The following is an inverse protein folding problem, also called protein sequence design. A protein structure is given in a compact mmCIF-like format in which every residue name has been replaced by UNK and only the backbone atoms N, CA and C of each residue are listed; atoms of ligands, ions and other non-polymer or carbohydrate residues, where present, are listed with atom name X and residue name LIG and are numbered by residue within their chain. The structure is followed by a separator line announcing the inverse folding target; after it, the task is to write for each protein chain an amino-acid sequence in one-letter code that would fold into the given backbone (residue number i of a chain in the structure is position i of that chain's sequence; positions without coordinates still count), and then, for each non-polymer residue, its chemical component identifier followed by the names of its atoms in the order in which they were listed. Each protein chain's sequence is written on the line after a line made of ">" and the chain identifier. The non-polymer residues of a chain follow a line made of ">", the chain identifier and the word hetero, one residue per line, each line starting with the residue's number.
data_IF_664456260163
#
_entry.id   IF_664456260163
#
_cell.length_a   1.000
_cell.length_b   1.000
_cell.length_c   1.000
_cell.angle_alpha   90.00
_cell.angle_beta   90.00
_cell.angle_gamma   90.00
#
_symmetry.space_group_name_H-M   'P 1'
#
loop_
_entity.id
_entity.type
_entity.pdbx_description
1 polymer ?
#
# COMPACT_ATOMS: atom_id res chain seq x y z
N UNK A 1 23.47 46.45 -5.45
CA UNK A 1 21.49 45.69 -5.44
C UNK A 1 22.02 44.37 -5.97
N UNK A 2 22.02 43.64 -4.62
CA UNK A 2 21.87 42.28 -4.53
C UNK A 2 20.29 41.71 -4.72
N UNK A 3 20.10 41.32 -6.29
CA UNK A 3 18.66 40.59 -6.47
C UNK A 3 18.83 40.10 -5.19
N UNK A 4 17.69 39.25 -4.35
CA UNK A 4 17.20 38.37 -3.55
C UNK A 4 16.61 37.34 -4.71
N UNK A 5 17.07 36.13 -4.44
CA UNK A 5 17.08 35.06 -5.27
C UNK A 5 15.03 34.59 -4.81
N UNK A 6 14.39 34.53 -6.19
CA UNK A 6 12.87 34.31 -6.64
C UNK A 6 12.68 33.47 -5.83
N UNK A 7 12.33 33.29 -4.50
CA UNK A 7 11.73 32.23 -3.52
C UNK A 7 10.45 30.98 -4.71
N UNK A 8 10.51 30.31 -5.39
CA UNK A 8 9.58 29.53 -6.23
C UNK A 8 8.91 29.19 -5.21
N UNK A 9 7.70 29.59 -4.56
CA UNK A 9 7.22 29.05 -4.04
C UNK A 9 6.05 27.81 -5.05
N UNK A 10 6.52 26.48 -4.56
CA UNK A 10 5.75 25.56 -4.90
C UNK A 10 4.85 25.96 -5.08
N UNK A 11 3.62 26.40 -6.23
CA UNK A 11 2.39 26.67 -6.07
C UNK A 11 1.81 25.10 -6.90
N UNK A 12 0.86 24.60 -5.74
CA UNK A 12 -0.03 23.15 -5.84
C UNK A 12 -1.07 23.65 -6.63
N UNK A 13 -1.49 22.64 -8.18
CA UNK A 13 -2.78 23.05 -9.09
C UNK A 13 -3.93 23.12 -7.65
N UNK A 14 -4.84 24.11 -8.39
CA UNK A 14 -5.88 24.20 -7.55
C UNK A 14 -6.91 22.79 -8.06
N UNK A 15 -7.51 22.32 -7.24
CA UNK A 15 -8.19 21.42 -7.46
C UNK A 15 -9.41 21.49 -8.30
N UNK A 16 -9.65 20.69 -9.14
CA UNK A 16 -11.28 21.13 -9.73
C UNK A 16 -12.40 20.81 -9.14
N UNK A 17 -13.32 21.09 -9.58
CA UNK A 17 -14.86 21.24 -8.25
C UNK A 17 -14.89 20.12 -8.56
N UNK A 18 -14.78 18.95 -9.23
CA UNK A 18 -15.09 17.19 -9.01
C UNK A 18 -14.05 16.65 -7.94
N UNK A 19 -12.92 17.35 -8.08
CA UNK A 19 -11.75 16.49 -7.53
C UNK A 19 -10.71 16.25 -8.61
N UNK A 20 -9.25 15.63 -8.23
CA UNK A 20 -8.71 15.23 -9.14
C UNK A 20 -8.93 13.56 -9.56
N UNK A 21 -8.29 13.15 -10.57
CA UNK A 21 -8.34 11.67 -10.90
C UNK A 21 -7.05 10.73 -11.49
N UNK A 22 -7.16 10.13 -12.03
CA UNK A 22 -5.92 9.42 -11.91
C UNK A 22 -5.10 9.87 -13.46
N UNK A 23 -6.03 10.60 -14.47
CA UNK A 23 -5.21 11.25 -15.22
C UNK A 23 -4.35 12.26 -14.63
N UNK A 24 -4.50 12.73 -13.65
CA UNK A 24 -4.17 14.43 -12.71
C UNK A 24 -2.94 13.17 -12.26
N UNK A 25 -3.17 12.67 -11.64
CA UNK A 25 -2.37 11.62 -10.97
C UNK A 25 -0.78 11.61 -11.27
N UNK A 26 -1.35 11.00 -12.54
CA UNK A 26 0.35 10.38 -13.38
C UNK A 26 0.38 11.76 -14.63
N UNK A 27 -0.03 12.96 -14.65
CA UNK A 27 -0.07 13.70 -15.17
C UNK A 27 0.92 15.36 -15.03
N UNK A 28 -0.12 15.71 -13.85
CA UNK A 28 0.40 16.83 -13.08
C UNK A 28 2.19 16.69 -12.88
N UNK A 29 2.78 17.80 -13.35
CA UNK A 29 4.31 18.02 -12.91
C UNK A 29 4.34 18.60 -11.37
N UNK A 30 5.35 17.82 -11.09
CA UNK A 30 6.77 18.17 -9.56
C UNK A 30 5.71 17.55 -8.35
N UNK A 31 4.34 16.52 -8.77
CA UNK A 31 3.69 15.71 -7.39
C UNK A 31 4.99 15.43 -6.13
N UNK A 32 5.17 15.11 -5.56
CA UNK A 32 6.03 14.58 -4.73
C UNK A 32 6.23 12.93 -4.65
N UNK A 33 7.02 11.96 -4.76
CA UNK A 33 7.41 10.77 -4.88
C UNK A 33 6.00 10.22 -4.00
N UNK A 34 5.34 8.89 -4.45
CA UNK A 34 4.49 8.50 -3.34
C UNK A 34 3.27 8.85 -3.14
N UNK A 35 2.68 10.19 -4.11
CA UNK A 35 1.34 11.18 -3.91
C UNK A 35 0.74 9.83 -4.09
N UNK A 36 -0.76 9.64 -3.27
CA UNK A 36 -1.70 8.90 -3.93
C UNK A 36 -2.94 9.76 -3.79
N UNK A 37 -4.15 9.26 -4.55
CA UNK A 37 -5.70 9.62 -5.07
C UNK A 37 -6.37 8.90 -4.11
N UNK A 38 -7.24 9.92 -3.35
CA UNK A 38 -8.06 9.28 -2.30
C UNK A 38 -9.03 9.87 -2.55
N UNK A 39 -10.40 9.67 -2.80
CA UNK A 39 -11.34 10.63 -3.10
C UNK A 39 -11.65 11.72 -4.01
N UNK A 40 -10.48 11.68 -4.81
CA UNK A 40 -10.00 12.93 -5.92
C UNK A 40 -9.30 13.75 -4.98
N UNK A 41 -8.45 13.62 -3.78
CA UNK A 41 -7.74 14.41 -3.03
C UNK A 41 -6.25 13.82 -3.20
N UNK A 42 -5.23 14.90 -3.65
CA UNK A 42 -4.25 14.49 -3.43
C UNK A 42 -3.57 14.10 -1.87
N UNK A 43 -3.15 12.79 -1.52
CA UNK A 43 -2.40 13.11 -0.14
C UNK A 43 -1.03 12.71 -0.83
N UNK A 44 -0.26 13.21 0.20
CA UNK A 44 1.19 13.50 0.06
C UNK A 44 1.87 12.51 1.89
N UNK A 45 2.58 11.68 1.23
CA UNK A 45 3.47 10.63 2.50
C UNK A 45 4.36 11.68 3.13
N UNK A 46 4.70 11.60 4.28
CA UNK A 46 5.69 12.11 5.34
C UNK A 46 6.23 10.68 4.89
N UNK A 47 7.93 11.53 5.38
CA UNK A 47 8.71 10.53 5.58
C UNK A 47 8.75 9.70 6.63
N UNK A 48 9.20 7.87 6.62
CA UNK A 48 8.72 6.68 7.40
C UNK A 48 9.87 6.60 7.94
N UNK A 49 9.14 6.33 9.18
CA UNK A 49 10.00 5.51 10.24
C UNK A 49 10.72 4.66 10.04
N UNK A 50 11.83 4.11 10.55
CA UNK A 50 12.56 2.72 10.81
C UNK A 50 12.08 1.49 10.62
N UNK A 51 10.58 1.16 11.61
CA UNK A 51 10.04 0.50 11.40
C UNK A 51 9.19 0.07 10.30
N UNK A 52 8.80 1.51 9.59
CA UNK A 52 7.85 1.27 8.45
C UNK A 52 8.97 0.28 7.33
N UNK A 53 10.31 1.07 7.64
CA UNK A 53 11.09 0.29 6.19
C UNK A 53 11.21 -0.98 6.71
N UNK A 54 11.69 -1.56 7.96
CA UNK A 54 12.29 -2.96 8.64
C UNK A 54 10.85 -3.89 8.12
N UNK A 55 9.47 -3.10 8.10
CA UNK A 55 8.37 -4.49 8.18
C UNK A 55 8.23 -4.61 6.77
N UNK A 56 8.34 -3.56 6.09
CA UNK A 56 8.30 -3.95 4.28
C UNK A 56 8.92 -4.41 4.02
N UNK A 57 10.38 -4.46 4.21
CA UNK A 57 11.39 -5.55 3.98
C UNK A 57 11.58 -7.33 4.27
N UNK A 58 10.88 -7.32 5.83
CA UNK A 58 11.05 -8.51 6.14
C UNK A 58 9.69 -9.19 5.42
N UNK A 59 8.48 -8.36 5.46
CA UNK A 59 7.33 -8.69 4.69
C UNK A 59 7.22 -9.62 3.19
N UNK A 60 8.19 -8.43 2.42
CA UNK A 60 8.16 -8.39 1.14
C UNK A 60 9.06 -9.84 1.07
N UNK A 61 9.92 -10.23 1.75
CA UNK A 61 11.02 -11.11 1.48
C UNK A 61 10.87 -12.56 1.90
N UNK A 62 9.39 -12.02 2.85
CA UNK A 62 9.09 -13.62 3.41
C UNK A 62 8.00 -13.69 2.47
N UNK A 63 7.34 -12.77 1.77
CA UNK A 63 6.22 -13.36 0.22
C UNK A 63 7.14 -13.43 -0.83
N UNK A 64 8.04 -13.39 -1.13
CA UNK A 64 8.55 -13.95 -2.45
C UNK A 64 9.30 -15.28 -2.00
N UNK A 65 9.91 -15.35 -0.82
CA UNK A 65 10.22 -16.68 -0.73
C UNK A 65 9.31 -17.82 -0.73
N UNK A 66 8.04 -17.64 -1.25
CA UNK A 66 6.75 -18.74 -1.49
C UNK A 66 6.34 -18.26 -2.49
N UNK A 67 5.95 -17.10 -2.97
CA UNK A 67 5.47 -16.99 -4.04
C UNK A 67 5.57 -17.94 -5.55
N UNK A 68 4.29 -18.29 -5.82
CA UNK A 68 4.71 -18.82 -7.36
C UNK A 68 4.51 -18.25 -8.55
N UNK A 69 5.18 -18.66 -9.35
CA UNK A 69 5.43 -18.47 -10.79
C UNK A 69 4.46 -17.37 -11.08
N UNK A 70 2.78 -17.68 -11.24
CA UNK A 70 2.25 -16.98 -11.55
C UNK A 70 1.69 -15.53 -10.79
N UNK A 71 2.73 -15.26 -9.94
CA UNK A 71 2.48 -14.11 -9.22
C UNK A 71 3.90 -13.47 -8.94
N UNK A 72 3.46 -11.96 -8.13
CA UNK A 72 4.54 -11.26 -8.28
C UNK A 72 4.46 -10.24 -6.84
N UNK A 73 5.62 -10.01 -6.12
CA UNK A 73 5.66 -9.27 -4.95
C UNK A 73 5.86 -7.90 -5.60
N UNK A 74 5.24 -6.74 -5.10
CA UNK A 74 5.96 -5.58 -5.65
C UNK A 74 6.00 -4.41 -4.42
N UNK A 75 6.41 -3.61 -4.07
CA UNK A 75 6.68 -2.36 -3.56
C UNK A 75 6.02 -1.47 -4.01
N UNK A 76 5.52 -0.33 -2.67
CA UNK A 76 5.69 1.28 -3.07
C UNK A 76 4.58 1.34 -4.56
N UNK A 77 3.67 0.65 -5.53
CA UNK A 77 3.68 0.69 -6.75
C UNK A 77 1.70 1.05 -6.44
N UNK A 78 1.17 2.38 -7.14
CA UNK A 78 -0.67 2.59 -7.45
C UNK A 78 -0.75 1.62 -7.46
N UNK A 79 -2.14 1.64 -6.76
CA UNK A 79 -3.03 0.49 -7.54
C UNK A 79 -4.37 0.95 -7.86
N UNK A 80 -4.53 1.23 -8.88
CA UNK A 80 -6.08 1.95 -9.55
C UNK A 80 -7.27 1.46 -9.03
N UNK A 81 -7.80 1.69 -8.27
CA UNK A 81 -9.00 1.29 -7.99
C UNK A 81 -10.74 1.55 -8.76
N UNK A 82 -10.33 3.28 -8.75
CA UNK A 82 -11.17 3.52 -10.03
C UNK A 82 -10.52 5.05 -10.32
N UNK A 83 -11.51 6.02 -11.24
CA UNK A 83 -11.26 7.04 -11.72
C UNK A 83 -10.91 8.15 -10.63
N UNK A 84 -11.08 7.93 -9.36
CA UNK A 84 -10.82 9.32 -8.11
C UNK A 84 -9.78 8.32 -6.95
N UNK A 85 -9.52 6.95 -7.28
CA UNK A 85 -8.69 6.33 -6.03
C UNK A 85 -7.79 5.60 -6.39
N UNK A 86 -6.46 5.82 -6.20
CA UNK A 86 -5.36 5.26 -6.79
C UNK A 86 -3.97 4.66 -5.15
N UNK A 87 -4.54 4.45 -4.16
CA UNK A 87 -3.40 4.00 -3.55
C UNK A 87 -2.24 3.60 -3.81
N UNK A 88 -1.21 3.63 -3.15
CA UNK A 88 -0.42 2.61 -3.13
C UNK A 88 0.41 2.25 -2.02
N UNK A 89 -0.35 0.93 -1.49
CA UNK A 89 0.06 -0.30 -1.09
C UNK A 89 1.76 0.10 -0.70
N UNK A 90 2.12 -0.77 0.59
CA UNK A 90 3.46 -0.67 1.01
C UNK A 90 4.05 -1.90 0.07
N UNK A 91 3.14 -3.00 0.31
CA UNK A 91 3.32 -4.27 -0.42
C UNK A 91 1.79 -4.70 -1.02
N UNK A 92 2.16 -5.39 -2.39
CA UNK A 92 1.34 -5.76 -3.14
C UNK A 92 1.96 -7.36 -4.06
N UNK A 93 0.88 -8.09 -3.82
CA UNK A 93 0.95 -9.56 -4.21
C UNK A 93 -0.13 -9.16 -5.67
N UNK A 94 0.86 -9.37 -7.38
CA UNK A 94 -0.04 -8.99 -8.05
C UNK A 94 -0.13 -10.42 -9.53
N UNK A 95 -0.69 -10.24 -10.13
CA UNK A 95 -0.82 -11.46 -10.97
C UNK A 95 0.62 -11.19 -12.21
N UNK A 96 1.57 -12.21 -12.50
CA UNK A 96 2.82 -11.82 -13.27
C UNK A 96 2.63 -11.77 -14.05
N UNK A 97 1.40 -12.01 -15.21
CA UNK A 97 1.12 -11.50 -16.24
C UNK A 97 0.30 -9.82 -16.41
N UNK A 98 -0.08 -8.95 -15.04
CA UNK A 98 -0.04 -7.85 -14.87
C UNK A 98 1.51 -7.10 -15.48
N UNK A 99 2.11 -7.58 -14.94
CA UNK A 99 3.42 -6.89 -15.13
C UNK A 99 4.19 -6.90 -16.84
N UNK A 100 4.27 -5.62 -17.57
CA UNK A 100 4.30 -5.19 -18.19
C UNK A 100 5.65 -5.02 -18.62
N UNK A 101 6.43 -4.58 -17.72
CA UNK A 101 8.00 -4.19 -18.18
C UNK A 101 8.25 -2.94 -17.06
N UNK A 102 9.76 -2.61 -17.07
CA UNK A 102 10.56 -2.02 -16.45
C UNK A 102 10.02 -0.54 -16.13
N UNK A 103 9.12 0.04 -16.80
CA UNK A 103 8.38 1.65 -16.60
C UNK A 103 7.22 1.46 -16.15
N UNK A 104 6.51 0.30 -15.96
CA UNK A 104 5.11 0.53 -15.40
C UNK A 104 5.32 1.36 -14.20
N UNK A 105 4.29 2.16 -13.85
CA UNK A 105 4.03 2.61 -12.83
C UNK A 105 2.93 2.37 -12.00
N UNK A 106 1.76 1.13 -12.07
CA UNK A 106 0.62 0.97 -11.91
C UNK A 106 0.30 -0.42 -12.25
N UNK A 107 -0.66 -0.61 -10.95
CA UNK A 107 -1.80 -2.20 -11.64
C UNK A 107 -3.25 -1.41 -11.40
N UNK A 108 -4.08 -2.55 -12.17
CA UNK A 108 -5.27 -2.20 -11.89
C UNK A 108 -5.28 -3.53 -10.80
N UNK A 109 -6.72 -2.75 -9.87
CA UNK A 109 -6.99 -3.27 -8.88
C UNK A 109 -7.64 -5.31 -9.24
N UNK A 110 -8.26 -5.48 -10.40
CA UNK A 110 -8.38 -6.67 -10.56
C UNK A 110 -7.05 -7.33 -10.58
N UNK A 111 -5.99 -7.17 -10.75
CA UNK A 111 -4.45 -7.95 -11.03
C UNK A 111 -4.25 -8.39 -9.35
N UNK A 112 -4.84 -7.16 -8.35
CA UNK A 112 -3.90 -7.28 -7.35
C UNK A 112 -4.48 -8.72 -6.47
N UNK A 113 -3.77 -9.49 -5.13
CA UNK A 113 -4.49 -10.84 -4.88
C UNK A 113 -4.31 -10.30 -3.72
N UNK A 114 -3.32 -9.57 -2.96
CA UNK A 114 -3.05 -9.13 -1.30
C UNK A 114 -2.19 -7.46 -1.37
N UNK A 115 -3.07 -6.34 -0.71
CA UNK A 115 -3.01 -5.68 -0.63
C UNK A 115 -2.06 -5.19 0.82
N UNK A 116 -0.71 -4.68 1.18
CA UNK A 116 -0.79 -4.70 2.67
C UNK A 116 0.12 -3.44 3.18
N UNK A 117 -0.77 -3.14 3.91
CA UNK A 117 -0.55 -1.58 4.32
C UNK A 117 0.27 -1.75 6.05
N UNK A 118 1.41 -0.82 6.07
CA UNK A 118 2.10 -0.91 7.20
C UNK A 118 2.22 0.54 8.22
N UNK A 119 0.80 0.66 9.11
CA UNK A 119 0.94 1.52 9.57
C UNK A 119 1.89 2.52 10.04
N UNK A 120 1.85 4.36 10.09
CA UNK A 120 2.51 5.19 10.42
C UNK A 120 1.97 6.13 10.99
N UNK A 121 2.15 7.01 11.74
CA UNK A 121 1.53 8.13 12.56
C UNK A 121 0.80 8.74 11.66
N UNK A 122 1.09 9.24 10.62
CA UNK A 122 0.44 9.99 9.03
C UNK A 122 -0.80 9.47 8.50
N UNK A 123 -0.65 7.83 8.17
CA UNK A 123 -1.39 7.11 7.76
C UNK A 123 -2.68 6.50 8.15
N UNK A 124 -1.88 6.07 9.65
CA UNK A 124 -3.12 5.59 10.76
C UNK A 124 -4.90 5.64 10.20
N UNK A 125 -5.44 6.52 10.26
CA UNK A 125 -6.94 6.73 10.14
C UNK A 125 -7.50 6.54 9.16
N UNK A 126 -6.45 6.41 7.89
CA UNK A 126 -6.50 6.08 6.28
C UNK A 126 -6.54 4.50 6.29
N UNK A 127 -5.20 3.73 6.59
CA UNK A 127 -4.78 2.70 6.45
C UNK A 127 -5.43 1.70 7.55
N UNK A 128 -6.40 2.09 8.78
CA UNK A 128 -7.59 1.63 9.42
C UNK A 128 -8.54 1.06 8.86
N UNK A 129 -8.97 2.39 8.28
CA UNK A 129 -10.70 2.68 7.86
C UNK A 129 -10.39 2.55 6.62
N UNK A 130 -10.14 4.07 6.03
CA UNK A 130 -10.43 4.26 4.51
C UNK A 130 -10.04 3.37 3.38
N UNK A 131 -8.82 3.13 3.55
CA UNK A 131 -8.08 2.10 2.19
C UNK A 131 -8.91 1.00 2.23
N UNK A 132 -8.68 -0.18 3.52
CA UNK A 132 -9.56 -1.68 3.76
C UNK A 132 -11.13 -0.83 2.90
N UNK A 133 -12.07 -0.75 3.33
CA UNK A 133 -13.13 -0.03 2.75
C UNK A 133 -12.80 -0.27 1.04
N UNK A 134 -12.30 0.95 0.58
CA UNK A 134 -11.93 0.99 -0.97
C UNK A 134 -11.17 -0.50 -1.75
N UNK A 135 -10.42 -0.87 -0.95
CA UNK A 135 -10.03 -2.12 -1.54
C UNK A 135 -10.86 -3.37 -1.69
N UNK A 136 -11.80 -3.55 -0.56
CA UNK A 136 -12.45 -4.70 -0.46
C UNK A 136 -13.68 -3.82 -1.92
N UNK A 137 -14.26 -2.67 -1.73
CA UNK A 137 -15.26 -2.32 -3.11
C UNK A 137 -14.63 -2.85 -4.10
N UNK A 138 -12.96 -2.23 -4.36
CA UNK A 138 -12.48 -2.84 -5.57
C UNK A 138 -12.44 -3.97 -6.35
N UNK A 139 -12.63 -5.17 -4.79
CA UNK A 139 -12.74 -6.32 -5.17
C UNK A 139 -11.15 -7.18 -4.89
N UNK A 140 -10.77 -6.40 -4.65
CA UNK A 140 -8.85 -6.99 -3.92
C UNK A 140 -9.52 -8.04 -2.53
N UNK A 141 -9.07 -9.15 -2.86
CA UNK A 141 -9.55 -10.82 -2.19
C UNK A 141 -8.95 -10.49 -0.79
N UNK A 142 -7.67 -10.36 -0.52
CA UNK A 142 -6.50 -10.32 0.82
C UNK A 142 -6.57 -8.84 1.11
N UNK A 143 -6.52 -8.36 2.24
CA UNK A 143 -5.66 -7.13 3.05
C UNK A 143 -4.95 -7.80 4.02
N UNK A 144 -3.86 -7.39 4.34
CA UNK A 144 -3.37 -7.38 5.41
C UNK A 144 -2.50 -6.08 6.16
N UNK A 145 -2.78 -5.65 7.27
CA UNK A 145 -2.56 -4.33 8.14
C UNK A 145 -1.43 -4.77 9.51
N UNK A 146 -0.34 -4.07 9.45
CA UNK A 146 0.76 -4.29 9.82
C UNK A 146 0.88 -3.47 10.92
N UNK A 147 0.81 -3.29 12.25
CA UNK A 147 1.48 -2.60 13.79
C UNK A 147 2.48 -2.80 14.51
N UNK A 148 2.74 -1.60 15.22
CA UNK A 148 3.51 -2.10 16.14
C UNK A 148 2.98 -2.63 17.34
N UNK A 149 3.54 -3.77 17.82
CA UNK A 149 2.85 -3.84 18.96
C UNK A 149 3.36 -3.93 20.26
N UNK A 150 2.56 -3.62 21.40
CA UNK A 150 3.60 -3.75 22.89
C UNK A 150 4.56 -2.25 22.79
N UNK A 151 5.64 -2.55 24.18
CA UNK A 151 6.53 -2.43 24.63
C UNK A 151 7.90 -2.71 23.68
N UNK A 152 8.03 -3.43 23.06
CA UNK A 152 8.85 -4.40 22.36
C UNK A 152 8.92 -3.29 21.04
N UNK A 153 8.11 -2.78 20.23
CA UNK A 153 7.83 -2.42 18.96
C UNK A 153 7.79 -3.49 18.25
N UNK A 154 7.33 -4.54 18.16
CA UNK A 154 7.25 -5.66 17.14
C UNK A 154 6.16 -5.36 16.48
N UNK A 155 6.39 -5.97 14.87
CA UNK A 155 5.20 -6.06 13.86
C UNK A 155 4.27 -6.73 14.27
N UNK A 156 3.11 -6.72 14.16
CA UNK A 156 1.63 -7.55 14.63
C UNK A 156 0.75 -7.12 13.06
N UNK A 157 0.93 -8.31 12.68
CA UNK A 157 -0.07 -8.60 10.99
C UNK A 157 -1.50 -9.18 11.14
N UNK A 158 -2.59 -8.14 10.89
CA UNK A 158 -3.58 -8.68 10.83
C UNK A 158 -4.48 -8.81 9.95
N UNK A 159 -4.40 -10.10 9.40
CA UNK A 159 -5.19 -10.95 8.25
C UNK A 159 -6.39 -10.73 8.00
N UNK A 160 -7.04 -10.10 6.77
CA UNK A 160 -8.44 -9.84 6.30
C UNK A 160 -8.35 -10.57 5.10
N UNK A 161 -9.47 -11.27 4.90
CA UNK A 161 -10.33 -11.84 3.52
C UNK A 161 -11.70 -11.14 3.47
N UNK A 162 -12.01 -10.90 2.00
CA UNK A 162 -12.97 -10.51 2.19
C UNK A 162 -14.07 -11.47 1.27
N UNK A 163 -14.99 -11.06 1.98
CA UNK A 163 -16.01 -12.47 1.95
C UNK A 163 -16.76 -12.12 0.40
N UNK A 164 -17.11 -13.25 -0.36
CA UNK A 164 -17.81 -12.62 -1.73
C UNK A 164 -18.98 -12.05 -1.46
N UNK A 165 -20.10 -13.14 -0.55
CA UNK A 165 -21.55 -12.77 -0.37
C UNK A 165 -21.64 -10.83 0.08
N UNK A 166 -20.50 -10.32 1.19
CA UNK A 166 -20.32 -9.16 1.67
C UNK A 166 -19.61 -8.25 1.12
N UNK A 167 -19.09 -8.59 0.14
CA UNK A 167 -17.56 -7.49 0.03
C UNK A 167 -17.27 -6.47 0.68
N UNK A 168 -17.03 -7.07 1.75
CA UNK A 168 -16.22 -5.96 2.77
C UNK A 168 -15.29 -7.31 3.44
N UNK A 169 -14.67 -6.99 4.20
CA UNK A 169 -13.18 -7.77 4.82
C UNK A 169 -13.81 -7.55 6.20
N UNK A 170 -13.17 -9.33 6.19
CA UNK A 170 -13.12 -9.84 8.08
C UNK A 170 -12.32 -10.41 8.18
N UNK A 171 -11.86 -10.39 9.68
CA UNK A 171 -10.47 -10.86 10.60
C UNK A 171 -10.20 -11.81 10.18
N UNK A 172 -9.21 -12.85 9.73
CA UNK A 172 -9.26 -14.06 9.87
C UNK A 172 -7.83 -14.36 10.60
N UNK A 173 -7.22 -14.18 10.98
CA UNK A 173 -6.46 -14.17 11.88
C UNK A 173 -5.31 -12.34 12.43
N UNK A 174 -4.57 -12.79 13.20
CA UNK A 174 -4.02 -11.96 14.56
C UNK A 174 -2.45 -12.70 14.28
N UNK A 175 -1.52 -12.37 13.98
CA UNK A 175 0.17 -12.71 14.30
C UNK A 175 0.87 -11.98 14.92
N UNK A 176 1.64 -12.40 15.51
CA UNK A 176 2.78 -11.69 16.39
C UNK A 176 3.89 -12.59 16.40
N UNK A 177 4.27 -13.63 16.21
CA UNK A 177 5.43 -14.28 15.89
C UNK A 177 5.67 -14.76 14.55
N UNK A 178 4.79 -15.40 13.90
CA UNK A 178 5.07 -16.31 12.54
C UNK A 178 3.73 -15.80 11.82
N UNK A 179 3.56 -15.30 10.70
CA UNK A 179 2.41 -15.33 9.54
C UNK A 179 2.49 -16.67 8.99
N UNK A 180 1.44 -17.55 9.59
CA UNK A 180 1.09 -19.09 8.59
C UNK A 180 -0.58 -18.61 8.17
N UNK A 181 -0.17 -18.66 6.30
CA UNK A 181 -1.73 -18.37 5.58
C UNK A 181 -1.73 -19.45 4.75
N UNK A 182 -2.10 -19.80 4.23
CA UNK A 182 -2.43 -20.39 2.61
C UNK A 182 -3.12 -20.03 1.66
N UNK A 183 -3.81 -18.85 1.83
CA UNK A 183 -4.12 -17.75 0.77
C UNK A 183 -3.90 -16.44 1.09
N UNK A 184 -3.35 -15.73 -0.33
CA UNK A 184 -3.95 -16.35 -1.74
C UNK A 184 -3.08 -17.65 -2.17
N UNK A 185 -1.88 -17.88 -0.94
CA UNK A 185 -0.73 -18.87 -1.71
C UNK A 185 -0.10 -18.76 0.03
N UNK A 186 0.52 -20.37 -0.10
CA UNK A 186 1.04 -21.18 1.20
C UNK A 186 1.86 -19.85 1.21
N UNK A 187 2.21 -19.42 2.77
CA UNK A 187 2.77 -18.05 3.31
C UNK A 187 3.12 -18.22 4.88
N UNK A 188 4.76 -18.35 4.72
CA UNK A 188 5.22 -18.62 6.36
C UNK A 188 5.96 -17.70 6.15
N UNK A 189 6.01 -16.46 7.42
CA UNK A 189 6.63 -15.83 7.39
C UNK A 189 7.24 -15.38 8.83
N UNK A 190 8.42 -15.53 9.59
CA UNK A 190 9.01 -15.11 10.79
C UNK A 190 9.15 -13.88 11.08
N UNK A 191 8.23 -13.52 12.04
CA UNK A 191 8.17 -12.16 12.04
C UNK A 191 9.57 -11.73 13.35
N UNK A 192 9.84 -12.84 14.10
CA UNK A 192 10.65 -12.54 15.45
C UNK A 192 12.30 -11.85 14.77
N UNK A 193 12.38 -12.52 13.54
CA UNK A 193 13.09 -11.46 12.70
C UNK A 193 13.79 -10.38 12.53
N UNK A 194 12.32 -9.31 12.78
CA UNK A 194 12.15 -8.10 12.89
C UNK A 194 13.25 -7.00 13.31
N UNK A 195 14.12 -7.72 14.05
CA UNK A 195 14.91 -7.25 14.44
C UNK A 195 17.01 -7.11 13.80
N UNK A 196 16.51 -7.55 12.62
CA UNK A 196 17.76 -7.85 11.83
C UNK A 196 17.53 -7.47 10.34
N UNK A 197 16.79 -6.59 10.36
CA UNK A 197 16.60 -5.26 9.24
C UNK A 197 16.83 -3.92 10.12
#
# INVERSE_FOLDING_TARGET
>A
MTAEPAEHRRQWPVPPLDGYTMDDLFTLPDLPPHTELIDGSLVFVSPQRYFHFAAIHLLANGLRSTVPSGLKVVCEMTVVLDRRNGPEPDISVVRAEAVTGPRQIRFEAADVLLAVEVISPDSEARDRDTKPHKYAAAGIPHFWLVDMAGQDDHPVVQVYERGEATGTYALTGIYHDHVKVSVPYDILIDLTTFNEY
#
